data_IF_435166872216
#
_entry.id   IF_435166872216
#
_cell.length_a   1.000
_cell.length_b   1.000
_cell.length_c   1.000
_cell.angle_alpha   90.00
_cell.angle_beta   90.00
_cell.angle_gamma   90.00
#
_symmetry.space_group_name_H-M   'P 1'
#
loop_
_entity.id
_entity.type
_entity.pdbx_description
1 polymer ?
#
# COMPACT_ATOMS: atom_id res chain seq x y z
N UNK A 1 -59.66 12.67 68.44
CA UNK A 1 -60.09 12.63 66.87
C UNK A 1 -59.26 13.29 66.33
N UNK A 2 -59.03 12.52 65.10
CA UNK A 2 -58.49 13.01 63.79
C UNK A 2 -57.43 13.82 63.91
N UNK A 3 -56.40 13.14 63.45
CA UNK A 3 -55.44 12.60 62.38
C UNK A 3 -55.93 13.13 61.12
N UNK A 4 -54.59 13.04 60.11
CA UNK A 4 -53.79 13.39 59.38
C UNK A 4 -53.78 14.73 58.41
N UNK A 5 -52.84 14.89 57.57
CA UNK A 5 -52.41 16.07 57.19
C UNK A 5 -50.97 15.87 56.18
N UNK A 6 -50.92 14.24 55.46
CA UNK A 6 -49.77 14.16 55.12
C UNK A 6 -48.81 14.84 54.51
N UNK A 7 -47.18 13.99 54.50
CA UNK A 7 -45.81 14.73 53.57
C UNK A 7 -46.33 14.21 52.58
N UNK A 8 -45.90 15.24 51.58
CA UNK A 8 -45.49 15.63 50.01
C UNK A 8 -44.36 15.66 49.94
N UNK A 9 -43.82 14.29 50.25
CA UNK A 9 -42.27 14.07 49.47
C UNK A 9 -42.09 12.55 49.09
N UNK A 10 -41.97 12.97 47.55
CA UNK A 10 -42.27 11.85 47.03
C UNK A 10 -42.42 12.02 45.40
N UNK A 11 -41.97 12.75 44.45
CA UNK A 11 -42.25 12.60 43.10
C UNK A 11 -41.07 13.06 42.43
N UNK A 12 -39.89 13.03 43.13
CA UNK A 12 -38.70 13.11 41.92
C UNK A 12 -37.86 12.20 41.61
N UNK A 13 -37.83 11.11 41.93
CA UNK A 13 -36.87 10.34 41.87
C UNK A 13 -37.00 8.86 40.24
N UNK A 14 -37.54 9.31 39.82
CA UNK A 14 -37.91 8.50 38.50
C UNK A 14 -37.46 9.10 37.36
N UNK A 15 -36.74 10.32 37.32
CA UNK A 15 -36.34 11.00 35.87
C UNK A 15 -34.47 10.87 35.79
N UNK A 16 -33.85 10.07 36.67
CA UNK A 16 -32.55 9.79 36.76
C UNK A 16 -32.04 8.53 36.06
N UNK A 17 -32.60 7.82 36.42
CA UNK A 17 -32.04 6.17 35.66
C UNK A 17 -31.94 6.13 34.35
N UNK A 18 -33.30 7.04 33.56
CA UNK A 18 -32.96 6.73 32.66
C UNK A 18 -32.05 7.70 31.40
N UNK A 19 -31.62 8.32 31.99
CA UNK A 19 -29.97 9.17 31.64
C UNK A 19 -28.95 8.25 31.44
N UNK A 20 -28.78 7.79 32.20
CA UNK A 20 -27.29 7.19 32.19
C UNK A 20 -27.15 5.97 31.50
N UNK A 21 -28.18 5.32 31.37
CA UNK A 21 -28.43 3.90 30.05
C UNK A 21 -28.09 4.57 29.35
N UNK A 22 -29.18 5.75 28.77
CA UNK A 22 -29.09 6.08 27.34
C UNK A 22 -27.67 6.73 26.77
N UNK A 23 -27.16 7.64 28.07
CA UNK A 23 -25.57 8.20 28.10
C UNK A 23 -24.47 7.30 27.19
N UNK A 24 -24.61 5.86 27.94
CA UNK A 24 -23.86 4.50 28.26
C UNK A 24 -24.27 4.03 26.66
N UNK A 25 -25.48 3.84 26.03
CA UNK A 25 -25.94 3.40 25.18
C UNK A 25 -25.20 4.06 23.89
N UNK A 26 -25.29 5.67 23.71
CA UNK A 26 -24.71 6.63 23.01
C UNK A 26 -22.88 6.30 22.95
N UNK A 27 -22.67 6.49 24.32
CA UNK A 27 -20.96 6.04 23.78
C UNK A 27 -20.63 4.91 23.61
N UNK A 28 -21.33 3.91 23.78
CA UNK A 28 -21.10 1.91 23.07
C UNK A 28 -21.16 2.44 21.46
N UNK A 29 -22.45 3.38 20.66
CA UNK A 29 -22.77 3.32 19.57
C UNK A 29 -21.64 4.44 18.68
N UNK A 30 -21.26 5.37 19.85
CA UNK A 30 -19.71 5.99 19.30
C UNK A 30 -18.83 5.22 19.29
N UNK A 31 -18.48 4.36 19.91
CA UNK A 31 -17.24 3.49 19.70
C UNK A 31 -16.98 2.32 19.12
N UNK A 32 -18.61 1.52 19.23
CA UNK A 32 -18.85 0.70 17.73
C UNK A 32 -18.46 1.72 16.32
N UNK A 33 -18.93 2.77 15.93
CA UNK A 33 -19.01 3.44 14.72
C UNK A 33 -17.63 3.76 14.61
N UNK A 34 -17.12 4.14 15.67
CA UNK A 34 -15.36 5.21 15.95
C UNK A 34 -14.22 3.67 15.31
N UNK A 35 -14.64 2.80 15.79
CA UNK A 35 -13.94 1.53 15.28
C UNK A 35 -14.02 1.16 13.99
N UNK A 36 -15.37 1.04 13.46
CA UNK A 36 -15.60 0.42 12.08
C UNK A 36 -15.00 1.42 11.34
N UNK A 37 -14.44 2.69 11.28
CA UNK A 37 -14.17 3.88 10.92
C UNK A 37 -12.92 3.54 10.56
N UNK A 38 -12.11 3.28 11.66
CA UNK A 38 -10.65 3.09 11.86
C UNK A 38 -10.39 1.64 10.74
N UNK A 39 -10.96 0.98 10.84
CA UNK A 39 -10.86 -0.32 10.36
C UNK A 39 -10.70 0.03 8.77
N UNK A 40 -11.63 0.53 8.34
CA UNK A 40 -11.92 0.55 6.90
C UNK A 40 -10.99 1.52 6.18
N UNK A 41 -10.63 2.75 7.25
CA UNK A 41 -9.67 3.73 6.62
C UNK A 41 -7.97 2.97 7.01
N UNK A 42 -7.55 2.11 7.69
CA UNK A 42 -6.60 1.56 7.52
C UNK A 42 -6.17 0.68 5.90
N UNK A 43 -7.19 -0.20 5.83
CA UNK A 43 -7.55 -1.05 4.07
C UNK A 43 -7.33 0.32 3.13
N UNK A 44 -7.81 1.61 3.16
CA UNK A 44 -7.78 2.37 1.85
C UNK A 44 -6.56 2.37 1.88
N UNK A 45 -5.82 3.12 3.09
CA UNK A 45 -4.41 3.49 2.68
C UNK A 45 -3.36 2.94 2.16
N UNK A 46 -3.14 1.39 2.46
CA UNK A 46 -2.40 0.73 2.15
C UNK A 46 -2.49 -0.12 0.46
N UNK A 47 -3.65 0.00 0.05
CA UNK A 47 -4.39 0.24 -1.25
C UNK A 47 -3.01 1.18 -2.12
N UNK A 48 -3.63 2.25 -1.60
CA UNK A 48 -3.36 3.54 -2.29
C UNK A 48 -1.57 3.70 -2.56
N UNK A 49 -0.94 3.61 -1.40
CA UNK A 49 0.31 3.43 -0.81
C UNK A 49 1.40 2.86 -2.47
N UNK A 50 0.92 1.29 -2.34
CA UNK A 50 0.84 0.40 -3.25
C UNK A 50 1.05 1.05 -4.52
N UNK A 51 -0.25 1.37 -4.94
CA UNK A 51 -0.86 2.20 -6.34
C UNK A 51 0.76 3.14 -6.60
N UNK A 52 0.33 4.30 -5.41
CA UNK A 52 1.46 5.59 -5.80
C UNK A 52 2.86 4.67 -6.22
N UNK A 53 3.48 3.56 -5.20
CA UNK A 53 4.59 2.95 -6.07
C UNK A 53 5.01 2.14 -7.53
N UNK A 54 3.70 2.01 -8.08
CA UNK A 54 3.48 1.30 -9.02
C UNK A 54 3.79 2.19 -10.36
N UNK A 55 2.85 3.43 -10.22
CA UNK A 55 3.12 4.56 -10.81
C UNK A 55 4.22 5.63 -10.94
N UNK A 56 5.14 5.34 -9.71
CA UNK A 56 6.37 5.95 -9.85
C UNK A 56 7.25 4.66 -10.65
N UNK A 57 6.95 3.52 -10.81
CA UNK A 57 7.99 2.62 -10.87
C UNK A 57 7.54 2.60 -12.88
N UNK A 58 6.39 2.33 -13.27
CA UNK A 58 5.84 2.94 -14.36
C UNK A 58 6.55 3.86 -15.33
N UNK A 59 6.05 5.56 -13.98
CA UNK A 59 6.83 6.55 -14.48
C UNK A 59 8.34 6.54 -15.07
N UNK A 60 9.52 5.28 -13.83
CA UNK A 60 10.37 5.34 -13.90
C UNK A 60 11.19 4.50 -14.77
N UNK A 61 10.53 3.69 -15.68
CA UNK A 61 10.74 3.00 -16.53
C UNK A 61 10.52 3.77 -17.76
N UNK A 62 9.73 4.21 -17.87
CA UNK A 62 9.38 5.85 -18.73
C UNK A 62 10.94 6.78 -19.36
N UNK A 63 10.79 7.05 -17.72
CA UNK A 63 11.82 7.72 -18.04
C UNK A 63 13.32 7.32 -18.23
N UNK A 64 13.08 6.43 -17.89
CA UNK A 64 14.73 4.82 -18.06
C UNK A 64 15.08 5.03 -19.55
N UNK A 65 13.36 4.39 -20.31
CA UNK A 65 13.71 4.66 -21.88
C UNK A 65 14.27 5.65 -22.80
N UNK A 66 13.26 6.53 -22.13
CA UNK A 66 13.34 8.25 -22.88
C UNK A 66 14.48 8.92 -22.79
N UNK A 67 15.48 8.41 -21.66
CA UNK A 67 16.94 9.34 -21.07
C UNK A 67 18.07 7.87 -21.77
N UNK A 68 17.70 6.97 -21.90
CA UNK A 68 18.97 5.81 -22.99
C UNK A 68 18.54 6.14 -24.47
N UNK A 69 17.60 6.98 -24.78
CA UNK A 69 17.12 7.14 -26.30
C UNK A 69 17.67 8.87 -26.77
N UNK A 70 18.23 9.28 -26.06
CA UNK A 70 18.95 10.61 -25.93
C UNK A 70 20.20 10.61 -26.02
N UNK A 71 20.89 10.81 -27.47
CA UNK A 71 22.26 10.75 -27.94
C UNK A 71 23.24 11.20 -26.79
N UNK A 72 23.23 11.75 -25.29
CA UNK A 72 23.69 12.30 -24.61
C UNK A 72 23.53 11.83 -22.96
N UNK A 73 23.00 10.71 -23.13
CA UNK A 73 22.84 9.97 -21.93
C UNK A 73 23.87 8.67 -21.47
N UNK A 74 24.57 7.88 -22.70
CA UNK A 74 24.65 6.80 -22.50
C UNK A 74 23.45 5.44 -22.31
N UNK A 75 24.33 4.76 -21.65
CA UNK A 75 23.12 3.28 -21.33
C UNK A 75 22.81 4.27 -19.82
N UNK A 76 21.45 3.96 -19.39
CA UNK A 76 20.94 3.98 -18.27
C UNK A 76 20.62 3.08 -17.20
N UNK A 77 20.58 3.37 -16.34
CA UNK A 77 20.71 1.68 -15.34
C UNK A 77 19.34 2.20 -14.41
N UNK A 78 18.32 1.49 -14.09
CA UNK A 78 17.72 1.26 -12.88
C UNK A 78 17.81 0.27 -12.21
N UNK A 79 18.76 0.38 -10.46
CA UNK A 79 18.95 0.00 -9.38
C UNK A 79 17.48 -0.16 -8.64
N UNK A 80 17.57 -1.30 -8.32
CA UNK A 80 15.96 -1.95 -7.59
C UNK A 80 16.82 -2.27 -6.17
N UNK A 81 16.55 -1.64 -4.79
CA UNK A 81 16.82 -1.52 -3.60
C UNK A 81 15.63 -1.98 -3.22
N UNK A 82 15.86 -2.64 -1.62
CA UNK A 82 14.59 -2.48 -0.86
C UNK A 82 14.20 -1.61 -0.30
N UNK A 83 14.66 -0.48 -0.22
CA UNK A 83 14.35 0.89 -0.01
C UNK A 83 13.85 2.01 -0.35
N UNK A 84 14.33 1.75 -1.83
CA UNK A 84 14.63 2.39 -3.04
C UNK A 84 14.77 2.01 -4.39
N UNK A 85 13.95 2.46 -5.39
CA UNK A 85 14.29 2.20 -6.93
C UNK A 85 15.07 3.51 -7.34
N UNK A 86 15.97 3.17 -8.08
CA UNK A 86 16.63 4.37 -8.41
C UNK A 86 17.48 4.62 -9.91
N UNK A 87 17.31 5.06 -10.42
CA UNK A 87 18.11 5.39 -11.76
C UNK A 87 19.15 6.34 -11.96
N UNK A 88 19.74 5.24 -12.37
CA UNK A 88 21.36 6.33 -13.15
C UNK A 88 21.59 6.21 -14.55
N UNK A 89 21.87 7.53 -14.59
CA UNK A 89 22.98 8.01 -16.29
C UNK A 89 24.20 8.03 -16.28
N UNK A 90 24.96 6.82 -16.93
CA UNK A 90 25.99 6.80 -16.79
C UNK A 90 26.95 7.93 -17.94
N UNK A 91 26.08 8.93 -18.14
CA UNK A 91 26.54 10.48 -18.56
C UNK A 91 26.77 10.89 -17.57
N UNK A 92 25.59 11.27 -16.35
CA UNK A 92 25.86 12.02 -15.19
C UNK A 92 26.39 11.44 -14.14
N UNK A 93 27.23 10.42 -14.18
CA UNK A 93 27.20 9.72 -12.71
C UNK A 93 26.71 9.67 -11.44
N UNK A 94 25.18 10.24 -11.93
CA UNK A 94 24.39 10.49 -10.20
C UNK A 94 23.11 10.25 -10.56
N UNK A 95 22.46 10.45 -9.89
CA UNK A 95 21.12 9.78 -9.75
C UNK A 95 20.15 10.53 -10.33
N UNK A 96 19.94 10.65 -11.50
CA UNK A 96 18.68 11.03 -12.23
C UNK A 96 17.23 11.22 -11.14
N UNK A 97 16.79 10.35 -10.92
CA UNK A 97 15.53 9.90 -10.08
C UNK A 97 15.37 9.00 -9.20
N UNK A 98 14.52 9.11 -8.16
CA UNK A 98 14.37 8.00 -7.00
C UNK A 98 12.85 8.08 -6.92
N UNK A 99 12.65 6.22 -6.50
CA UNK A 99 11.06 6.09 -5.89
C UNK A 99 11.49 5.44 -4.87
N UNK A 100 11.06 5.69 -3.81
CA UNK A 100 11.19 5.63 -2.21
C UNK A 100 10.18 4.17 -2.43
N UNK A 101 10.45 3.23 -1.79
CA UNK A 101 10.05 2.20 -1.29
C UNK A 101 9.28 2.53 0.49
N UNK A 102 7.94 2.79 0.79
CA UNK A 102 7.53 2.18 2.02
C UNK A 102 7.94 1.33 2.79
N UNK A 103 7.95 1.59 3.91
CA UNK A 103 8.57 0.64 5.12
C UNK A 103 7.77 -0.72 5.10
N UNK A 104 6.44 -0.42 4.92
CA UNK A 104 5.16 -1.71 4.92
C UNK A 104 5.07 -2.50 3.64
N UNK A 105 5.95 -2.06 2.60
CA UNK A 105 5.68 -2.44 1.17
C UNK A 105 7.26 -3.14 0.71
N UNK A 106 7.13 -4.17 0.86
CA UNK A 106 8.27 -5.48 -0.20
C UNK A 106 8.12 -5.33 -1.25
N UNK A 107 9.57 -5.25 -1.98
CA UNK A 107 9.79 -5.01 -4.04
C UNK A 107 10.92 -5.89 -3.96
N UNK A 108 9.99 -7.38 -4.87
CA UNK A 108 11.34 -8.30 -5.20
C UNK A 108 10.91 -8.67 -6.92
N UNK A 109 11.87 -8.24 -7.14
CA UNK A 109 12.45 -7.83 -8.88
C UNK A 109 12.56 -9.35 -9.59
N UNK A 110 12.43 -10.04 -10.59
CA UNK A 110 12.34 -11.06 -11.14
C UNK A 110 12.57 -10.91 -12.52
N UNK A 111 13.42 -11.68 -13.66
CA UNK A 111 13.09 -11.96 -14.76
C UNK A 111 12.69 -13.09 -15.11
N UNK A 112 12.68 -13.46 -16.40
CA UNK A 112 11.82 -14.48 -17.10
C UNK A 112 11.71 -15.84 -16.72
N UNK A 113 13.19 -16.28 -16.30
CA UNK A 113 13.94 -17.42 -15.40
C UNK A 113 13.63 -17.55 -14.06
N UNK A 114 13.20 -16.86 -13.80
CA UNK A 114 12.30 -16.60 -11.80
C UNK A 114 14.12 -15.96 -11.09
N UNK A 115 14.93 -15.70 -11.84
CA UNK A 115 16.15 -14.97 -11.15
C UNK A 115 16.11 -13.84 -10.62
N UNK A 116 16.90 -13.29 -9.18
CA UNK A 116 15.95 -11.90 -8.62
C UNK A 116 17.16 -11.14 -9.62
N UNK A 117 16.58 -9.98 -9.62
CA UNK A 117 16.86 -8.56 -10.55
C UNK A 117 17.11 -7.55 -9.48
N UNK A 118 18.40 -6.93 -9.48
CA UNK A 118 19.19 -5.60 -8.98
C UNK A 118 18.78 -4.59 -9.38
N UNK A 119 19.32 -4.95 -10.84
CA UNK A 119 19.50 -3.57 -11.96
C UNK A 119 18.86 -3.85 -13.21
N UNK A 120 18.19 -3.41 -14.32
CA UNK A 120 18.50 -3.44 -15.26
C UNK A 120 18.76 -2.50 -16.19
N UNK A 121 19.75 -2.34 -16.89
CA UNK A 121 20.11 -1.99 -18.05
C UNK A 121 19.19 -1.58 -19.09
N UNK A 122 19.31 -0.32 -19.40
CA UNK A 122 18.57 0.05 -20.90
C UNK A 122 19.70 0.62 -21.71
N UNK A 123 19.20 0.13 -23.10
CA UNK A 123 20.32 0.14 -24.43
C UNK A 123 20.22 1.64 -24.72
N UNK A 124 20.73 2.07 -25.78
CA UNK A 124 20.55 3.68 -26.50
C UNK A 124 19.18 3.52 -27.29
N UNK A 125 18.62 2.09 -27.59
CA UNK A 125 16.77 2.23 -28.30
C UNK A 125 15.93 2.22 -27.05
N UNK A 126 16.20 2.19 -26.34
CA UNK A 126 15.57 2.19 -24.73
C UNK A 126 14.91 1.09 -24.47
N UNK A 127 15.61 -0.26 -25.33
CA UNK A 127 15.26 -1.52 -24.41
C UNK A 127 15.99 -1.99 -23.46
N UNK A 128 15.61 -3.06 -22.81
CA UNK A 128 15.66 -3.45 -21.56
C UNK A 128 15.18 -5.08 -21.65
N UNK A 129 15.99 -5.93 -20.79
CA UNK A 129 15.74 -7.36 -20.89
C UNK A 129 13.65 -7.31 -20.07
N UNK A 130 13.25 -8.50 -20.22
CA UNK A 130 11.77 -8.39 -19.90
C UNK A 130 11.99 -8.76 -18.18
N UNK A 131 11.02 -7.80 -16.99
CA UNK A 131 11.19 -8.15 -15.84
C UNK A 131 9.63 -8.41 -15.23
N UNK A 132 9.51 -8.46 -13.96
CA UNK A 132 8.66 -8.76 -12.86
C UNK A 132 8.78 -8.04 -12.00
N UNK A 133 8.32 -7.16 -11.27
CA UNK A 133 8.46 -6.39 -10.09
C UNK A 133 6.95 -6.62 -9.44
N UNK A 134 7.38 -7.76 -8.15
CA UNK A 134 6.19 -8.15 -7.15
C UNK A 134 6.38 -6.74 -5.94
N UNK A 135 5.44 -6.34 -5.92
CA UNK A 135 5.09 -4.97 -4.94
C UNK A 135 3.97 -5.68 -3.74
N UNK A 136 5.06 -5.97 -2.80
CA UNK A 136 3.85 -6.90 -1.62
C UNK A 136 3.44 -6.06 -0.35
N UNK A 137 2.66 -6.11 0.31
CA UNK A 137 2.39 -5.21 1.58
C UNK A 137 1.13 -6.17 2.65
N UNK A 138 0.83 -5.67 3.39
CA UNK A 138 0.06 -6.88 4.53
C UNK A 138 -1.14 -7.35 3.78
N UNK A 139 -1.76 -6.22 2.77
CA UNK A 139 -3.08 -6.72 1.77
C UNK A 139 -3.05 -7.08 0.36
N UNK A 140 -2.14 -8.26 0.59
CA UNK A 140 -1.82 -8.70 -0.67
C UNK A 140 -0.08 -8.51 -1.67
N UNK A 141 -0.61 -8.98 -2.85
CA UNK A 141 0.87 -8.71 -3.58
C UNK A 141 -0.22 -8.44 -5.26
N UNK A 142 0.75 -6.87 -5.57
CA UNK A 142 0.51 -6.81 -6.77
C UNK A 142 2.14 -7.15 -7.87
N UNK A 143 1.69 -7.78 -9.20
CA UNK A 143 2.69 -7.72 -10.15
C UNK A 143 2.67 -6.67 -11.00
N UNK A 144 4.09 -5.61 -11.71
CA UNK A 144 4.00 -5.11 -12.55
C UNK A 144 4.67 -5.82 -13.40
N UNK A 145 4.41 -6.78 -14.45
CA UNK A 145 5.35 -6.91 -15.61
C UNK A 145 5.52 -6.28 -16.94
N UNK A 146 6.82 -6.28 -17.00
CA UNK A 146 7.10 -5.05 -17.95
C UNK A 146 7.91 -5.48 -19.34
N UNK A 147 7.36 -5.39 -20.46
CA UNK A 147 8.46 -6.25 -21.19
C UNK A 147 9.19 -4.94 -21.68
N UNK A 148 10.55 -5.46 -21.70
CA UNK A 148 11.46 -4.58 -21.59
C UNK A 148 12.43 -4.20 -23.61
N UNK A 149 11.63 -4.72 -24.32
CA UNK A 149 11.33 -4.85 -25.90
C UNK A 149 10.33 -3.66 -26.46
N UNK A 150 9.68 -3.65 -25.48
CA UNK A 150 8.25 -2.66 -25.91
C UNK A 150 8.03 -1.42 -25.48
N UNK A 151 8.57 -2.14 -24.06
CA UNK A 151 8.01 -0.81 -23.02
C UNK A 151 6.28 -0.94 -22.60
N UNK A 152 5.73 -1.67 -23.14
CA UNK A 152 4.70 -2.24 -22.70
C UNK A 152 4.90 -2.68 -21.24
N UNK A 153 3.99 -2.25 -20.35
CA UNK A 153 3.89 -2.64 -18.99
C UNK A 153 2.39 -3.47 -18.62
N UNK A 154 1.95 -4.33 -17.45
CA UNK A 154 0.72 -5.12 -17.66
C UNK A 154 0.73 -5.14 -15.56
N UNK A 155 -0.02 -4.74 -15.10
CA UNK A 155 -0.61 -5.42 -14.07
C UNK A 155 -1.52 -6.27 -13.34
N UNK A 156 -1.18 -7.16 -12.88
CA UNK A 156 -2.29 -8.02 -11.76
C UNK A 156 -2.21 -8.34 -10.66
N UNK A 157 -3.25 -8.23 -9.84
CA UNK A 157 -3.38 -8.68 -8.50
C UNK A 157 -3.25 -10.48 -7.95
N UNK A 158 -2.26 -10.32 -7.50
CA UNK A 158 -1.93 -11.92 -7.10
C UNK A 158 -2.83 -11.95 -5.84
N UNK A 159 -3.91 -12.62 -6.11
CA UNK A 159 -5.13 -13.12 -5.03
C UNK A 159 -4.09 -13.80 -4.11
N UNK A 160 -3.06 -14.44 -4.00
CA UNK A 160 -2.48 -15.32 -3.02
C UNK A 160 -2.81 -15.68 -1.71
N UNK A 161 -2.82 -14.52 -1.18
CA UNK A 161 -3.35 -14.54 0.44
C UNK A 161 -4.20 -15.67 1.19
N UNK A 162 -5.37 -15.79 0.21
CA UNK A 162 -6.34 -17.09 0.79
C UNK A 162 -5.99 -18.23 0.64
N UNK A 163 -4.92 -18.99 0.70
CA UNK A 163 -4.12 -20.46 0.63
C UNK A 163 -3.06 -20.53 1.49
N UNK A 164 -3.00 -20.07 2.29
CA UNK A 164 -1.88 -20.72 3.57
C UNK A 164 -1.96 -21.08 4.92
N UNK A 165 -3.33 -21.16 5.48
CA UNK A 165 -3.69 -21.75 6.73
C UNK A 165 -4.33 -22.99 6.34
N UNK A 166 -3.13 -24.19 6.25
CA UNK A 166 -3.57 -25.49 6.32
C UNK A 166 -2.22 -26.41 5.66
N UNK A 167 -1.17 -26.47 6.82
CA UNK A 167 -0.55 -27.31 6.76
C UNK A 167 -0.07 -27.76 8.22
N UNK A 168 -0.76 -28.80 8.91
CA UNK A 168 -0.23 -29.04 10.39
C UNK A 168 0.93 -30.35 9.89
N UNK A 169 1.48 -29.52 10.93
CA UNK A 169 2.94 -30.39 10.80
C UNK A 169 2.77 -31.83 11.15
N UNK A 170 3.28 -32.88 10.98
CA UNK A 170 3.21 -34.41 11.28
C UNK A 170 5.10 -34.46 11.65
#
# INVERSE_FOLDING_TARGET
MTSQGETSLGRNARRHGLTLLEVLAVIMLISLVGGSVLMHAGTTVHDATRHELLLQLQQLDRTARQLARTRHSGPVTVHIGTSAVTLTSAAQGQTVRRAEVPLQVSLNARDNADQPVSQVLYDRSGRSMDYRVHICGDDGCLTLLIHGLTGVSAVSKDLAGARKEGAPNR
#
